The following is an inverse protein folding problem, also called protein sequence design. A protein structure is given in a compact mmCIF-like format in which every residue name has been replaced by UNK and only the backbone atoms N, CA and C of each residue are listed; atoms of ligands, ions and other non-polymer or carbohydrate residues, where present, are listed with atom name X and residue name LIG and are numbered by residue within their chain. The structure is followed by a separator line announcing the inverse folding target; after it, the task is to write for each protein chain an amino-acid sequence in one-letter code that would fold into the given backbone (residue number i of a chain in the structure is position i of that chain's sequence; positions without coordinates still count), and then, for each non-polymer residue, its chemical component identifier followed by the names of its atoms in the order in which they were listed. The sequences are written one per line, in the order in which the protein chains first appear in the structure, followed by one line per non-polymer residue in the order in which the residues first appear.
data_IF_626266038341
#
_entry.id   IF_626266038341
#
_cell.length_a   1.000
_cell.length_b   1.000
_cell.length_c   1.000
_cell.angle_alpha   90.00
_cell.angle_beta   90.00
_cell.angle_gamma   90.00
#
_symmetry.space_group_name_H-M   'P 1'
#
loop_
_entity.id
_entity.type
_entity.pdbx_description
1 polymer ?
#
# COMPACT_ATOMS: atom_id res chain seq x y z
N UNK A 1 -63.39 -29.89 61.29
CA UNK A 1 -64.17 -28.80 60.68
C UNK A 1 -64.35 -29.49 59.71
N UNK A 2 -65.51 -29.94 58.86
CA UNK A 2 -65.39 -30.25 57.63
C UNK A 2 -65.79 -29.26 56.40
N UNK A 3 -65.28 -28.52 55.81
CA UNK A 3 -65.63 -27.61 54.73
C UNK A 3 -66.69 -27.91 53.59
N UNK A 4 -67.61 -27.29 53.97
CA UNK A 4 -69.24 -27.52 53.32
C UNK A 4 -69.33 -28.18 52.07
N UNK A 5 -70.11 -28.97 51.31
CA UNK A 5 -70.00 -29.57 49.80
C UNK A 5 -70.06 -28.49 48.82
N UNK A 6 -70.62 -27.42 49.27
CA UNK A 6 -70.99 -26.04 48.27
C UNK A 6 -69.66 -25.19 48.02
N UNK A 7 -69.13 -24.84 49.59
CA UNK A 7 -67.56 -24.40 49.43
C UNK A 7 -66.31 -24.87 48.96
N UNK A 8 -66.59 -26.47 48.78
CA UNK A 8 -65.54 -27.06 47.59
C UNK A 8 -65.43 -27.03 46.43
N UNK A 9 -67.39 -27.38 46.09
CA UNK A 9 -67.42 -26.76 44.30
C UNK A 9 -66.76 -25.17 44.05
N UNK A 10 -66.92 -24.47 44.75
CA UNK A 10 -66.94 -23.18 44.24
C UNK A 10 -65.22 -22.40 44.62
N UNK A 11 -64.23 -23.39 45.61
CA UNK A 11 -62.89 -23.52 45.15
C UNK A 11 -62.66 -24.11 44.37
N UNK A 12 -63.20 -25.18 43.67
CA UNK A 12 -63.11 -26.03 42.50
C UNK A 12 -62.82 -25.14 41.19
N UNK A 13 -63.93 -24.39 41.19
CA UNK A 13 -64.08 -23.45 40.13
C UNK A 13 -63.67 -22.89 39.68
N UNK A 14 -62.98 -22.07 40.90
CA UNK A 14 -61.89 -21.09 41.23
C UNK A 14 -60.77 -21.39 40.79
N UNK A 15 -60.18 -22.30 41.45
CA UNK A 15 -59.06 -23.29 40.90
C UNK A 15 -58.99 -23.50 39.34
N UNK A 16 -60.03 -24.48 38.93
CA UNK A 16 -60.30 -23.91 36.80
C UNK A 16 -60.08 -23.16 36.54
N UNK A 17 -60.65 -22.53 37.10
CA UNK A 17 -61.26 -21.05 36.62
C UNK A 17 -59.55 -20.08 36.22
N UNK A 18 -58.92 -20.06 37.32
CA UNK A 18 -57.75 -19.69 37.78
C UNK A 18 -56.34 -20.55 36.43
N UNK A 19 -56.79 -22.13 37.13
CA UNK A 19 -55.59 -22.91 36.41
C UNK A 19 -55.73 -23.16 34.57
N UNK A 20 -57.13 -22.80 34.35
CA UNK A 20 -57.57 -22.82 32.73
C UNK A 20 -57.66 -21.17 32.25
N UNK A 21 -57.71 -20.54 32.91
CA UNK A 21 -57.94 -18.67 32.21
C UNK A 21 -57.20 -18.08 32.36
N UNK A 22 -56.81 -17.62 33.67
CA UNK A 22 -55.85 -16.70 34.05
C UNK A 22 -54.04 -17.06 34.17
N UNK A 23 -54.01 -18.43 34.35
CA UNK A 23 -52.66 -18.91 33.99
C UNK A 23 -52.00 -19.18 32.92
N UNK A 24 -52.69 -18.96 31.98
CA UNK A 24 -52.40 -19.70 30.09
C UNK A 24 -52.46 -18.09 29.87
N UNK A 25 -53.40 -17.12 30.00
CA UNK A 25 -53.07 -15.76 29.57
C UNK A 25 -51.92 -14.96 30.42
N UNK A 26 -51.56 -15.32 31.65
CA UNK A 26 -50.14 -15.04 32.39
C UNK A 26 -48.97 -15.11 31.64
N UNK A 27 -49.06 -16.33 30.84
CA UNK A 27 -48.04 -16.90 30.46
C UNK A 27 -47.92 -16.25 28.89
N UNK A 28 -48.95 -16.42 28.56
CA UNK A 28 -49.35 -15.64 27.00
C UNK A 28 -48.32 -13.96 27.33
N UNK A 29 -49.01 -12.80 27.89
CA UNK A 29 -48.79 -12.13 28.06
C UNK A 29 -47.29 -11.84 28.67
N UNK A 30 -46.80 -12.22 29.34
CA UNK A 30 -45.01 -12.87 29.81
C UNK A 30 -44.35 -12.62 28.55
N UNK A 31 -44.92 -14.17 27.89
CA UNK A 31 -44.17 -14.57 26.76
C UNK A 31 -44.18 -13.32 25.74
N UNK A 32 -44.97 -12.40 25.50
CA UNK A 32 -45.64 -11.83 24.38
C UNK A 32 -44.47 -10.28 25.02
N UNK A 33 -44.41 -10.17 26.18
CA UNK A 33 -44.06 -8.99 26.85
C UNK A 33 -41.88 -9.46 26.50
N UNK A 34 -41.85 -10.84 26.41
CA UNK A 34 -40.76 -11.03 26.15
C UNK A 34 -40.13 -10.91 24.66
N UNK A 35 -40.94 -11.70 24.28
CA UNK A 35 -41.33 -11.56 22.41
C UNK A 35 -40.77 -10.34 22.48
N UNK A 36 -41.83 -9.54 22.69
CA UNK A 36 -41.53 -7.69 21.82
C UNK A 36 -40.22 -7.39 22.31
N UNK A 37 -39.94 -7.36 23.78
CA UNK A 37 -38.26 -6.89 24.62
C UNK A 37 -37.41 -7.67 22.89
N UNK A 38 -37.60 -8.97 22.51
CA UNK A 38 -36.51 -9.31 22.03
C UNK A 38 -36.19 -8.85 20.81
N UNK A 39 -35.18 -9.07 20.64
CA UNK A 39 -34.41 -8.87 18.67
C UNK A 39 -33.45 -7.50 18.63
N UNK A 40 -33.13 -6.78 19.87
CA UNK A 40 -32.08 -5.61 20.14
C UNK A 40 -30.93 -6.22 20.18
N UNK A 41 -30.40 -7.17 20.15
CA UNK A 41 -29.16 -8.11 20.35
C UNK A 41 -29.17 -8.76 19.09
N UNK A 42 -28.19 -8.58 17.87
CA UNK A 42 -28.31 -9.63 16.91
C UNK A 42 -27.00 -10.08 16.92
N UNK A 43 -26.70 -11.81 16.73
CA UNK A 43 -26.00 -12.29 17.10
C UNK A 43 -25.36 -13.17 15.86
N UNK A 44 -23.81 -13.62 15.25
CA UNK A 44 -23.09 -13.94 14.90
C UNK A 44 -22.13 -15.07 15.58
N UNK A 45 -22.17 -16.30 15.22
CA UNK A 45 -20.88 -17.19 15.61
C UNK A 45 -20.16 -17.17 14.04
N UNK A 46 -20.07 -16.75 12.95
CA UNK A 46 -19.54 -16.64 12.10
C UNK A 46 -18.91 -15.57 11.67
N UNK A 47 -17.90 -14.96 12.65
CA UNK A 47 -16.82 -13.96 12.78
C UNK A 47 -15.28 -14.36 13.02
N UNK A 48 -14.21 -13.82 12.18
CA UNK A 48 -12.79 -14.03 11.85
C UNK A 48 -12.52 -12.44 12.83
N UNK A 49 -11.52 -12.73 13.60
CA UNK A 49 -10.46 -11.82 13.91
C UNK A 49 -9.51 -11.88 12.26
N UNK A 50 -9.60 -10.51 11.63
CA UNK A 50 -9.06 -10.16 10.76
C UNK A 50 -7.40 -8.83 11.00
N UNK A 51 -6.01 -9.00 10.69
CA UNK A 51 -5.25 -8.20 10.52
C UNK A 51 -4.47 -7.97 9.74
N UNK A 52 -3.69 -6.43 9.48
CA UNK A 52 -3.13 -6.26 8.15
C UNK A 52 -1.72 -7.44 8.07
N UNK A 53 -1.46 -8.18 6.96
CA UNK A 53 -0.36 -9.35 6.83
C UNK A 53 0.39 -9.02 5.43
N UNK A 54 1.36 -8.55 6.25
CA UNK A 54 2.36 -8.20 4.71
C UNK A 54 3.35 -8.83 4.44
N UNK A 55 3.52 -9.36 3.43
CA UNK A 55 4.77 -10.39 2.94
C UNK A 55 5.80 -9.71 2.84
N UNK A 56 6.78 -10.08 3.21
CA UNK A 56 8.18 -9.78 3.13
C UNK A 56 8.73 -10.11 1.84
N UNK A 57 9.35 -9.79 0.65
CA UNK A 57 10.34 -10.15 0.09
C UNK A 57 11.21 -9.06 -0.24
N UNK A 58 12.66 -9.73 0.06
CA UNK A 58 13.84 -9.62 -0.92
C UNK A 58 13.77 -8.33 -1.96
N UNK A 59 14.03 -7.02 -1.97
CA UNK A 59 14.39 -6.23 -2.86
C UNK A 59 15.58 -6.40 -3.72
N UNK A 60 16.61 -7.00 -3.76
CA UNK A 60 17.67 -7.80 -4.00
C UNK A 60 17.82 -9.01 -4.12
N UNK A 61 18.90 -9.31 -4.88
CA UNK A 61 19.02 -10.79 -5.09
C UNK A 61 20.06 -11.31 -4.56
N UNK A 62 20.79 -12.24 -3.48
CA UNK A 62 21.37 -12.04 -2.77
C UNK A 62 21.92 -13.35 -1.82
N UNK A 63 23.25 -13.82 -1.53
CA UNK A 63 23.07 -14.42 -0.47
C UNK A 63 22.87 -14.34 1.17
N UNK A 64 21.95 -14.82 1.82
CA UNK A 64 22.09 -14.30 3.37
C UNK A 64 23.24 -14.75 4.28
N UNK A 65 23.36 -13.85 4.88
CA UNK A 65 24.83 -13.70 5.71
C UNK A 65 24.46 -13.21 7.25
N UNK A 66 23.55 -13.03 7.79
CA UNK A 66 22.96 -12.73 8.87
C UNK A 66 21.41 -13.00 8.95
N UNK A 67 20.77 -13.42 10.16
CA UNK A 67 19.62 -13.57 10.42
C UNK A 67 18.80 -13.39 11.73
N UNK A 68 18.32 -12.16 12.39
CA UNK A 68 18.02 -11.33 13.40
C UNK A 68 16.76 -11.57 13.88
N UNK A 69 15.99 -12.18 13.03
CA UNK A 69 14.67 -12.11 13.55
C UNK A 69 14.53 -13.64 13.53
N UNK A 70 12.92 -14.03 14.32
CA UNK A 70 12.79 -15.15 14.69
C UNK A 70 11.11 -15.93 14.00
N UNK A 71 10.51 -16.63 14.13
CA UNK A 71 9.52 -16.90 13.66
C UNK A 71 8.73 -16.35 15.12
N UNK A 72 7.80 -16.15 15.34
CA UNK A 72 6.77 -15.89 15.77
C UNK A 72 7.24 -14.86 17.16
N UNK A 73 8.32 -13.59 16.13
CA UNK A 73 8.70 -12.87 17.44
C UNK A 73 8.38 -11.53 16.99
N UNK A 74 8.12 -11.03 17.77
CA UNK A 74 7.41 -9.13 18.27
C UNK A 74 8.70 -8.25 17.72
N UNK A 75 8.72 -7.44 16.54
CA UNK A 75 9.52 -6.69 16.17
C UNK A 75 8.64 -5.44 15.88
N UNK A 76 9.96 -4.13 16.36
CA UNK A 76 9.15 -2.70 15.79
C UNK A 76 9.31 -2.26 14.68
N UNK A 77 9.01 -1.45 14.18
CA UNK A 77 9.14 -0.60 12.42
C UNK A 77 10.64 -0.39 12.78
N UNK A 78 11.56 -0.74 11.62
CA UNK A 78 12.79 0.00 11.18
C UNK A 78 13.50 -1.42 12.26
N UNK A 79 13.26 -2.48 12.64
CA UNK A 79 14.02 -3.18 13.47
C UNK A 79 14.95 -4.19 12.15
N UNK A 80 16.05 -4.45 12.31
CA UNK A 80 16.48 -5.17 10.88
C UNK A 80 15.98 -6.73 11.49
N UNK A 81 16.05 -7.36 10.18
CA UNK A 81 14.89 -8.47 10.34
C UNK A 81 16.50 -9.90 9.38
N UNK A 82 16.98 -9.63 8.69
CA UNK A 82 18.11 -10.33 7.91
C UNK A 82 18.77 -9.43 6.92
N UNK A 83 19.87 -9.73 6.88
CA UNK A 83 21.23 -9.04 5.87
C UNK A 83 21.56 -10.02 5.20
N UNK A 84 21.61 -9.10 3.89
CA UNK A 84 22.23 -9.91 2.44
C UNK A 84 23.60 -9.97 2.40
N UNK A 85 24.27 -10.74 1.82
CA UNK A 85 26.20 -10.28 1.28
C UNK A 85 26.14 -9.04 1.04
N UNK A 86 26.23 -7.58 1.38
CA UNK A 86 27.01 -6.67 0.64
C UNK A 86 28.05 -6.10 0.28
N UNK A 87 28.89 -7.43 -0.01
CA UNK A 87 30.32 -7.50 -0.36
C UNK A 87 30.09 -7.06 -2.11
N UNK A 88 28.88 -8.15 -2.92
CA UNK A 88 28.71 -7.94 -4.32
C UNK A 88 28.11 -5.97 -4.65
N UNK A 89 27.17 -5.81 -3.89
CA UNK A 89 27.06 -4.05 -4.05
C UNK A 89 27.97 -2.83 -3.45
N UNK A 90 28.90 -3.53 -2.42
CA UNK A 90 30.39 -2.23 -2.22
C UNK A 90 31.04 -2.34 -3.37
N UNK A 91 31.58 -3.70 -4.18
CA UNK A 91 32.27 -3.69 -5.18
C UNK A 91 31.38 -2.42 -6.61
N UNK A 92 30.20 -2.99 -6.57
CA UNK A 92 29.32 -1.96 -7.94
C UNK A 92 29.61 -0.67 -7.38
N UNK A 93 29.61 0.18 -6.03
CA UNK A 93 29.63 1.21 -5.30
C UNK A 93 31.04 1.79 -6.39
N UNK A 94 32.08 1.06 -5.70
CA UNK A 94 33.51 1.35 -5.90
C UNK A 94 33.89 1.26 -7.47
N UNK A 95 33.19 0.18 -8.23
CA UNK A 95 33.38 0.85 -9.85
C UNK A 95 32.56 1.87 -10.23
N UNK A 96 31.52 2.20 -9.41
CA UNK A 96 30.57 3.22 -10.34
C UNK A 96 31.28 4.67 -9.84
N UNK A 97 32.23 4.42 -8.51
CA UNK A 97 33.05 5.67 -8.29
C UNK A 97 34.48 5.92 -9.53
N UNK A 98 35.01 4.43 -10.24
CA UNK A 98 36.16 4.53 -11.14
C UNK A 98 35.60 5.08 -12.22
N UNK A 99 34.47 4.92 -12.58
CA UNK A 99 33.49 5.35 -13.50
C UNK A 99 33.45 7.46 -13.84
N UNK A 100 33.01 7.39 -12.64
CA UNK A 100 33.35 8.75 -12.58
C UNK A 100 34.68 10.18 -12.79
N UNK A 101 35.87 8.82 -12.08
CA UNK A 101 36.96 9.04 -11.85
C UNK A 101 37.29 9.35 -13.54
N UNK A 102 37.30 7.89 -14.51
CA UNK A 102 37.14 8.05 -16.11
C UNK A 102 36.42 9.20 -16.73
N UNK A 103 35.73 9.43 -15.94
CA UNK A 103 34.47 10.62 -16.99
C UNK A 103 35.39 11.91 -16.48
N UNK A 104 35.88 12.16 -15.56
CA UNK A 104 36.57 13.44 -15.43
C UNK A 104 37.52 13.69 -16.18
N UNK A 105 38.44 12.60 -16.12
CA UNK A 105 40.00 12.63 -17.26
C UNK A 105 39.34 13.04 -18.22
N UNK A 106 38.48 11.93 -18.97
CA UNK A 106 38.00 12.18 -20.67
C UNK A 106 37.56 13.76 -20.81
N UNK A 107 36.98 14.33 -19.58
CA UNK A 107 36.33 15.84 -20.02
C UNK A 107 37.89 16.59 -19.67
N UNK A 108 38.79 16.31 -18.84
CA UNK A 108 40.05 17.16 -19.31
C UNK A 108 40.44 17.27 -20.22
N UNK A 109 40.70 15.27 -20.86
CA UNK A 109 41.31 15.44 -22.29
C UNK A 109 40.86 16.14 -23.17
N UNK A 110 39.67 16.57 -23.23
CA UNK A 110 38.63 17.04 -24.11
C UNK A 110 39.36 18.37 -24.13
N UNK A 111 39.13 18.78 -23.32
CA UNK A 111 39.60 20.19 -23.01
C UNK A 111 40.88 20.77 -23.36
N UNK A 112 42.18 19.72 -23.09
CA UNK A 112 42.72 19.68 -23.69
C UNK A 112 43.12 19.83 -25.13
N UNK A 113 42.55 18.78 -25.73
CA UNK A 113 42.25 18.57 -27.24
C UNK A 113 41.63 19.68 -27.88
N UNK A 114 40.55 20.83 -27.04
CA UNK A 114 39.84 21.65 -27.76
C UNK A 114 40.85 22.85 -27.73
N UNK A 115 42.01 23.64 -26.80
CA UNK A 115 42.95 23.89 -26.55
C UNK A 115 43.82 24.59 -27.77
N UNK A 116 44.06 22.67 -27.68
CA UNK A 116 45.47 22.28 -28.76
C UNK A 116 44.64 22.82 -30.41
N UNK A 117 43.52 22.38 -31.01
CA UNK A 117 43.10 22.95 -31.62
C UNK A 117 42.90 24.00 -32.44
N UNK A 118 42.55 24.98 -31.19
CA UNK A 118 42.38 26.61 -31.23
C UNK A 118 43.81 27.12 -31.67
N UNK A 119 44.39 26.61 -30.87
CA UNK A 119 46.31 27.10 -31.27
C UNK A 119 46.29 27.13 -32.32
N UNK A 120 46.37 26.00 -32.86
CA UNK A 120 46.28 25.02 -34.47
C UNK A 120 45.54 26.30 -35.46
N UNK A 121 44.41 26.48 -35.20
CA UNK A 121 43.58 27.81 -35.86
C UNK A 121 44.36 29.08 -35.99
N UNK A 122 45.00 29.26 -34.73
CA UNK A 122 45.32 30.29 -34.36
C UNK A 122 46.77 31.09 -35.77
N UNK A 123 47.63 29.89 -35.51
CA UNK A 123 48.68 29.39 -36.32
C UNK A 123 48.51 29.41 -38.10
N UNK A 124 47.30 28.82 -38.01
CA UNK A 124 47.01 29.34 -39.59
C UNK A 124 46.28 30.31 -39.67
N UNK A 125 45.97 31.05 -39.21
CA UNK A 125 45.38 32.61 -39.35
C UNK A 125 46.45 33.42 -39.56
N UNK A 126 47.53 33.31 -38.25
CA UNK A 126 49.10 33.74 -38.64
C UNK A 126 49.30 33.74 -40.40
N UNK A 127 49.40 32.43 -40.91
CA UNK A 127 50.00 32.42 -41.51
C UNK A 127 49.25 32.91 -43.11
N UNK A 128 47.72 32.73 -42.72
CA UNK A 128 47.29 33.51 -44.02
C UNK A 128 47.58 35.02 -44.15
N UNK A 129 47.47 35.66 -42.86
CA UNK A 129 47.77 36.44 -43.30
C UNK A 129 49.49 37.22 -43.54
N UNK A 130 50.27 36.23 -43.25
CA UNK A 130 51.97 36.38 -44.13
C UNK A 130 51.14 35.86 -45.17
N UNK A 131 50.53 34.90 -45.71
CA UNK A 131 50.37 34.62 -47.22
C UNK A 131 49.72 35.84 -48.31
N UNK A 132 48.80 36.39 -47.39
CA UNK A 132 48.06 37.68 -47.93
C UNK A 132 49.15 38.81 -48.38
N UNK A 133 49.87 39.18 -47.48
CA UNK A 133 50.58 39.84 -47.87
C UNK A 133 51.86 39.63 -49.01
N UNK A 134 52.36 38.47 -48.81
CA UNK A 134 53.37 38.04 -50.06
C UNK A 134 52.05 38.22 -51.29
N UNK A 135 50.87 37.29 -51.48
CA UNK A 135 49.95 37.60 -52.55
C UNK A 135 49.79 39.50 -53.13
N UNK A 136 50.01 40.30 -52.37
CA UNK A 136 49.63 41.35 -52.60
C UNK A 136 51.01 41.91 -52.97
N UNK A 137 51.98 41.62 -52.78
CA UNK A 137 53.72 42.27 -52.95
C UNK A 137 53.74 41.11 -54.52
N UNK A 138 53.26 39.82 -54.49
CA UNK A 138 53.39 39.77 -56.15
C UNK A 138 52.42 40.10 -57.24
N UNK A 139 51.14 40.63 -56.98
CA UNK A 139 49.98 40.92 -57.87
C UNK A 139 50.77 42.11 -58.14
N UNK A 140 51.54 43.14 -57.29
CA UNK A 140 52.10 44.65 -57.90
C UNK A 140 53.36 44.22 -58.94
N UNK A 141 53.78 43.33 -58.39
CA UNK A 141 54.99 43.10 -59.20
C UNK A 141 54.82 43.07 -60.89
N UNK A 142 53.58 41.59 -60.33
CA UNK A 142 52.84 41.44 -61.97
C UNK A 142 52.34 42.37 -62.64
N UNK A 143 52.22 43.57 -62.07
CA UNK A 143 51.56 44.79 -62.96
C UNK A 143 52.14 45.36 -63.26
N UNK A 144 53.35 45.44 -62.69
CA UNK A 144 54.74 45.98 -63.44
C UNK A 144 55.05 45.24 -64.12
N UNK A 145 55.19 44.16 -64.94
CA UNK A 145 55.37 42.92 -65.42
C UNK A 145 56.94 42.04 -65.10
N UNK A 146 57.30 42.24 -63.80
CA UNK A 146 58.49 41.94 -63.04
C UNK A 146 58.11 40.28 -62.93
N UNK A 147 57.12 39.51 -62.96
CA UNK A 147 56.88 38.46 -62.78
C UNK A 147 56.35 37.25 -63.18
N UNK A 148 56.60 36.16 -63.20
CA UNK A 148 55.27 35.33 -64.08
C UNK A 148 54.18 34.99 -63.76
N UNK A 149 53.37 34.88 -64.57
CA UNK A 149 51.88 34.28 -64.13
C UNK A 149 51.78 33.12 -63.38
N UNK A 150 52.45 32.46 -63.17
CA UNK A 150 52.52 31.38 -62.37
C UNK A 150 53.63 31.46 -61.12
N UNK A 151 54.33 32.45 -60.96
CA UNK A 151 54.40 32.45 -59.60
C UNK A 151 53.15 33.13 -58.78
N UNK A 152 52.40 34.04 -59.42
CA UNK A 152 51.09 34.68 -58.39
C UNK A 152 50.07 33.87 -58.79
N UNK A 153 49.88 33.01 -59.70
CA UNK A 153 48.83 32.04 -59.36
C UNK A 153 49.45 30.60 -58.20
N UNK A 154 50.32 30.55 -58.52
CA UNK A 154 51.12 29.69 -56.58
C UNK A 154 50.58 30.02 -55.52
N UNK A 155 50.71 31.57 -55.63
CA UNK A 155 50.56 32.33 -54.33
C UNK A 155 49.43 32.45 -53.58
N UNK A 156 48.36 32.63 -55.23
CA UNK A 156 46.92 32.64 -55.05
C UNK A 156 47.05 31.56 -54.55
N UNK A 157 47.02 30.13 -54.83
CA UNK A 157 46.67 28.90 -54.92
C UNK A 157 47.05 28.57 -53.21
N UNK A 158 48.39 28.58 -52.81
CA UNK A 158 48.66 28.92 -51.59
C UNK A 158 48.19 29.38 -50.24
N UNK A 159 47.36 30.46 -50.65
CA UNK A 159 46.62 31.42 -49.98
C UNK A 159 44.94 30.76 -49.80
N UNK A 160 44.53 29.92 -50.62
CA UNK A 160 43.25 29.92 -50.83
C UNK A 160 43.31 28.23 -50.12
N UNK A 161 44.47 27.38 -49.92
CA UNK A 161 44.86 25.99 -49.42
C UNK A 161 44.53 26.62 -48.16
N UNK A 162 45.36 27.82 -47.57
CA UNK A 162 45.67 27.94 -45.79
C UNK A 162 44.15 28.90 -45.79
N UNK A 163 43.21 29.09 -46.35
CA UNK A 163 41.87 29.74 -46.20
C UNK A 163 40.91 28.49 -45.56
N UNK A 164 41.37 27.33 -46.96
CA UNK A 164 40.52 25.98 -46.65
C UNK A 164 41.15 25.14 -45.25
N UNK A 165 41.98 25.65 -44.80
CA UNK A 165 42.76 24.92 -43.81
C UNK A 165 42.36 25.29 -42.35
N UNK A 166 41.81 26.37 -42.35
CA UNK A 166 41.27 27.46 -41.50
C UNK A 166 39.89 26.74 -40.92
N UNK A 167 39.07 26.90 -42.04
CA UNK A 167 37.97 26.40 -42.22
C UNK A 167 37.62 25.28 -41.39
N UNK A 168 38.28 24.33 -42.41
CA UNK A 168 38.48 22.64 -41.23
C UNK A 168 38.82 22.63 -39.98
N UNK A 169 39.92 23.35 -39.38
CA UNK A 169 40.62 23.53 -37.95
C UNK A 169 39.17 23.96 -37.19
N UNK A 170 38.98 24.88 -37.70
CA UNK A 170 37.58 26.09 -36.91
C UNK A 170 36.32 24.71 -36.80
N UNK A 171 35.84 23.62 -37.36
CA UNK A 171 35.61 22.93 -37.88
C UNK A 171 35.74 21.50 -36.56
N UNK A 172 36.42 21.44 -36.49
CA UNK A 172 37.22 20.40 -35.57
C UNK A 172 37.01 20.97 -34.29
N UNK A 173 37.15 22.36 -34.32
CA UNK A 173 36.84 22.74 -32.41
C UNK A 173 35.50 22.87 -32.35
N UNK A 174 34.55 23.15 -33.35
CA UNK A 174 33.18 23.07 -33.37
C UNK A 174 32.96 21.66 -32.40
N UNK A 175 33.22 20.64 -33.04
CA UNK A 175 32.95 19.11 -32.77
C UNK A 175 33.77 18.87 -31.20
N UNK A 176 34.77 18.96 -30.95
CA UNK A 176 35.10 19.05 -29.78
C UNK A 176 34.40 19.96 -28.81
N UNK A 177 33.96 21.47 -29.32
CA UNK A 177 33.74 21.75 -28.02
C UNK A 177 31.75 21.19 -28.12
N UNK A 178 31.33 20.88 -28.73
CA UNK A 178 30.08 20.22 -29.23
C UNK A 178 30.25 18.79 -28.06
N UNK A 179 31.23 18.48 -28.03
CA UNK A 179 31.43 17.02 -27.29
C UNK A 179 32.04 17.01 -25.44
N UNK A 180 32.19 18.87 -25.27
CA UNK A 180 31.95 19.40 -24.43
C UNK A 180 30.91 20.28 -23.45
N UNK A 181 29.54 19.79 -24.42
CA UNK A 181 28.27 20.35 -24.48
C UNK A 181 28.00 21.55 -24.56
N UNK A 182 29.47 22.73 -26.00
CA UNK A 182 29.56 23.44 -25.91
C UNK A 182 29.74 25.02 -24.71
N UNK A 183 30.47 24.54 -23.63
CA UNK A 183 31.22 24.94 -22.80
C UNK A 183 32.82 24.50 -22.53
N UNK A 184 33.73 25.14 -23.08
CA UNK A 184 35.26 24.54 -22.82
C UNK A 184 35.53 24.57 -21.16
N UNK A 185 34.39 25.52 -20.38
CA UNK A 185 35.21 25.89 -19.20
C UNK A 185 33.77 25.19 -18.01
N UNK A 186 32.99 24.44 -18.66
CA UNK A 186 31.73 24.22 -17.54
C UNK A 186 32.64 22.60 -17.25
N UNK A 187 32.83 22.43 -15.73
CA UNK A 187 33.01 21.80 -14.30
C UNK A 187 32.68 20.64 -14.71
N UNK A 188 33.41 19.13 -14.49
CA UNK A 188 33.33 18.37 -15.57
C UNK A 188 31.71 17.40 -14.49
N UNK A 189 31.56 17.55 -13.64
CA UNK A 189 30.26 17.64 -12.69
C UNK A 189 28.88 18.06 -13.38
N UNK A 190 29.00 18.73 -14.00
CA UNK A 190 27.90 19.61 -15.17
C UNK A 190 28.12 18.64 -16.12
N UNK A 191 29.14 17.62 -16.60
CA UNK A 191 28.96 17.51 -17.26
C UNK A 191 27.88 16.16 -18.03
N UNK A 192 26.68 16.46 -19.30
CA UNK A 192 25.95 14.85 -19.43
C UNK A 192 26.26 13.69 -18.88
N UNK A 193 27.64 13.37 -19.39
CA UNK A 193 28.23 11.88 -18.78
C UNK A 193 28.15 11.81 -17.30
N UNK A 194 28.83 12.59 -16.82
CA UNK A 194 28.73 12.85 -15.11
C UNK A 194 27.76 12.58 -14.61
N UNK A 195 26.83 13.32 -14.84
CA UNK A 195 25.55 12.86 -14.49
C UNK A 195 24.86 11.40 -14.80
N UNK A 196 24.81 11.03 -15.59
CA UNK A 196 24.63 9.39 -16.20
C UNK A 196 25.18 8.80 -14.98
N UNK A 197 26.64 8.62 -14.67
CA UNK A 197 27.74 8.06 -13.77
C UNK A 197 27.07 8.21 -12.15
N UNK A 198 27.20 9.45 -12.16
CA UNK A 198 26.60 9.37 -10.66
C UNK A 198 25.16 8.90 -10.38
N UNK A 199 24.46 8.76 -11.01
CA UNK A 199 22.89 8.06 -11.36
C UNK A 199 22.95 6.63 -11.07
N UNK A 200 24.22 6.17 -11.65
CA UNK A 200 24.61 4.60 -11.51
C UNK A 200 25.36 4.34 -10.13
N UNK A 201 25.79 5.55 -9.75
CA UNK A 201 26.57 5.38 -8.32
C UNK A 201 25.59 5.16 -7.12
N UNK A 202 24.49 6.46 -7.24
CA UNK A 202 23.02 6.36 -6.34
C UNK A 202 22.31 5.26 -7.00
N UNK A 203 22.52 4.64 -8.01
CA UNK A 203 21.66 3.05 -7.76
C UNK A 203 22.01 2.43 -7.15
N UNK A 204 23.69 2.09 -7.18
CA UNK A 204 24.49 1.12 -6.23
C UNK A 204 24.49 1.15 -4.90
N UNK A 205 24.33 2.26 -4.18
CA UNK A 205 24.09 3.03 -2.69
C UNK A 205 23.28 2.25 -2.50
N UNK A 206 21.84 2.70 -2.88
CA UNK A 206 20.36 2.38 -2.89
C UNK A 206 20.54 0.58 -2.44
N UNK A 207 21.28 -0.24 -3.64
CA UNK A 207 21.28 -1.80 -3.43
C UNK A 207 21.93 -2.18 -2.15
N UNK A 208 22.92 -1.25 -2.18
CA UNK A 208 23.60 -1.35 -1.23
C UNK A 208 22.83 -1.34 0.28
N UNK A 209 22.18 -0.61 0.42
CA UNK A 209 21.32 0.31 1.67
C UNK A 209 19.81 -1.24 1.75
N UNK A 210 19.45 -1.42 0.46
CA UNK A 210 18.79 -2.47 0.00
C UNK A 210 19.19 -3.62 1.02
N UNK A 211 20.53 -4.26 1.25
CA UNK A 211 21.03 -5.62 1.32
C UNK A 211 20.85 -5.38 2.89
N UNK A 212 19.99 -4.84 3.71
CA UNK A 212 19.60 -4.74 5.36
C UNK A 212 17.99 -4.47 4.94
N UNK A 213 17.45 -5.79 5.07
CA UNK A 213 16.14 -5.84 5.43
C UNK A 213 15.62 -5.37 7.00
N UNK A 214 14.55 -4.64 6.92
CA UNK A 214 13.87 -3.99 8.08
C UNK A 214 12.84 -4.05 7.89
N UNK A 215 11.96 -4.14 9.46
CA UNK A 215 10.52 -4.31 9.35
C UNK A 215 9.72 -3.07 8.61
N UNK A 216 8.37 -2.83 8.34
CA UNK A 216 8.35 -1.87 7.43
C UNK A 216 7.51 -0.80 8.89
N UNK A 217 6.64 -2.18 9.25
CA UNK A 217 5.94 -2.09 10.39
C UNK A 217 6.36 -2.62 11.56
N UNK A 218 5.28 -2.02 12.49
CA UNK A 218 5.63 -3.42 13.88
C UNK A 218 4.76 -4.11 13.93
N UNK A 219 5.31 -5.80 14.24
CA UNK A 219 4.24 -6.81 14.11
C UNK A 219 4.91 -7.94 14.83
N UNK A 220 4.24 -8.87 14.07
CA UNK A 220 4.63 -10.17 14.64
C UNK A 220 4.86 -11.04 13.62
N UNK A 221 6.68 -11.53 13.20
CA UNK A 221 6.97 -12.19 12.09
C UNK A 221 6.55 -13.64 11.97
N UNK A 222 6.01 -14.14 11.16
CA UNK A 222 5.65 -15.57 11.07
C UNK A 222 5.30 -15.87 9.46
N UNK A 223 5.60 -17.27 9.59
CA UNK A 223 5.83 -18.33 8.68
C UNK A 223 7.76 -18.12 8.11
N UNK A 224 8.52 -17.55 9.08
CA UNK A 224 10.01 -17.45 8.90
C UNK A 224 10.78 -18.79 8.32
N UNK A 225 11.06 -19.12 7.38
CA UNK A 225 12.13 -20.31 6.99
C UNK A 225 13.31 -20.02 6.70
N UNK A 226 14.01 -18.58 6.60
CA UNK A 226 14.77 -18.36 5.70
C UNK A 226 16.05 -18.91 6.90
N UNK A 227 17.48 -19.17 6.57
CA UNK A 227 18.68 -19.25 6.59
C UNK A 227 19.62 -18.59 6.42
N UNK A 228 20.74 -18.56 7.38
CA UNK A 228 22.01 -17.92 6.92
C UNK A 228 22.92 -19.58 5.49
N UNK A 229 23.31 -18.39 4.77
CA UNK A 229 23.15 -19.55 3.64
C UNK A 229 22.46 -19.68 2.70
N UNK A 230 21.21 -19.39 2.56
CA UNK A 230 20.23 -19.46 1.55
C UNK A 230 20.26 -18.17 0.87
N UNK A 231 19.51 -18.39 -0.93
CA UNK A 231 19.86 -17.45 -2.04
C UNK A 231 18.41 -16.62 -1.14
N UNK A 232 18.32 -15.79 -1.43
CA UNK A 232 17.57 -14.72 -1.52
C UNK A 232 17.20 -14.08 -3.10
N UNK A 233 15.78 -14.56 -3.52
CA UNK A 233 15.55 -14.10 -4.79
C UNK A 233 14.61 -12.44 -4.74
N UNK A 234 15.08 -11.92 -5.90
CA UNK A 234 14.33 -10.15 -5.81
C UNK A 234 12.55 -10.30 -5.97
N UNK A 235 12.26 -10.03 -5.13
CA UNK A 235 10.42 -9.85 -5.00
C UNK A 235 10.33 -11.35 -4.34
N UNK A 236 10.66 -12.65 -4.41
CA UNK A 236 9.98 -13.96 -3.81
C UNK A 236 9.87 -13.73 -2.15
N UNK A 237 8.57 -13.57 -2.03
CA UNK A 237 8.04 -14.32 -0.66
C UNK A 237 9.09 -15.09 -0.15
N UNK A 238 9.19 -14.15 1.15
CA UNK A 238 9.76 -15.35 1.78
C UNK A 238 9.48 -15.79 3.74
N UNK A 239 8.76 -14.52 4.27
CA UNK A 239 8.04 -14.69 5.30
C UNK A 239 7.09 -13.28 5.12
N UNK A 240 6.32 -13.59 6.35
CA UNK A 240 4.53 -12.98 6.50
C UNK A 240 4.94 -11.95 7.78
N UNK A 241 4.94 -10.47 7.99
CA UNK A 241 4.49 -9.83 9.22
C UNK A 241 3.00 -9.39 9.18
N UNK A 242 2.57 -10.18 10.45
CA UNK A 242 1.47 -9.58 10.86
C UNK A 242 1.54 -8.52 12.12
N UNK A 243 0.72 -7.28 11.39
CA UNK A 243 0.58 -6.01 12.44
C UNK A 243 0.11 -6.20 13.80
N UNK A 244 0.98 -5.19 14.40
CA UNK A 244 0.28 -5.42 15.76
C UNK A 244 -0.72 -4.01 15.82
N UNK A 245 -1.71 -4.42 16.64
CA UNK A 245 -2.53 -3.29 16.98
C UNK A 245 -3.57 -2.87 16.43
N UNK A 246 -4.04 -3.05 15.07
CA UNK A 246 -4.86 -3.20 14.21
C UNK A 246 -5.80 -4.60 13.71
N UNK A 247 -6.36 -5.25 14.99
CA UNK A 247 -7.00 -6.56 14.61
C UNK A 247 -8.57 -5.41 14.58
N UNK A 248 -8.92 -5.80 13.37
CA UNK A 248 -10.55 -5.96 13.55
C UNK A 248 -11.36 -7.31 13.46
N UNK A 249 -12.62 -7.21 13.46
CA UNK A 249 -13.62 -8.48 13.26
C UNK A 249 -14.14 -8.38 12.06
N UNK A 250 -14.21 -9.34 11.21
CA UNK A 250 -15.14 -9.30 10.07
C UNK A 250 -16.27 -10.63 10.55
N UNK A 251 -17.32 -9.96 10.77
CA UNK A 251 -18.45 -10.87 11.18
C UNK A 251 -19.44 -10.62 9.93
N UNK A 252 -20.01 -11.94 9.84
CA UNK A 252 -20.68 -12.40 8.01
C UNK A 252 -22.47 -12.51 8.84
N UNK A 253 -23.26 -11.49 8.60
CA UNK A 253 -24.73 -11.32 9.39
C UNK A 253 -25.40 -11.98 7.77
N UNK A 254 -26.64 -12.47 8.58
CA UNK A 254 -27.55 -12.93 7.85
C UNK A 254 -28.14 -11.46 7.32
N UNK A 255 -28.08 -11.88 5.88
CA UNK A 255 -29.18 -10.64 4.97
C UNK A 255 -30.30 -9.96 5.56
N UNK A 256 -31.23 -10.89 6.23
CA UNK A 256 -32.24 -11.05 7.46
C UNK A 256 -32.26 -10.22 8.23
N UNK A 257 -30.81 -10.17 9.32
CA UNK A 257 -29.93 -9.64 10.27
C UNK A 257 -29.98 -8.48 10.18
N UNK A 258 -29.32 -7.75 8.67
CA UNK A 258 -29.15 -6.08 8.58
C UNK A 258 -29.82 -5.11 8.77
N UNK A 259 -31.20 -5.79 8.72
CA UNK A 259 -32.14 -4.66 8.67
C UNK A 259 -31.59 -3.56 9.75
N UNK A 260 -31.34 -3.83 10.56
CA UNK A 260 -30.90 -2.77 12.14
C UNK A 260 -29.81 -2.63 12.68
N UNK A 261 -28.66 -3.15 11.71
CA UNK A 261 -27.37 -3.10 11.84
C UNK A 261 -27.06 -1.72 11.47
N UNK A 262 -25.97 -0.75 11.87
CA UNK A 262 -26.30 0.49 11.46
C UNK A 262 -24.36 0.66 12.22
N UNK A 263 -23.56 1.68 10.96
CA UNK A 263 -22.38 2.05 11.66
C UNK A 263 -22.72 2.59 12.87
N UNK A 264 -21.56 2.25 13.58
CA UNK A 264 -21.67 3.34 15.04
C UNK A 264 -22.18 2.63 16.44
N UNK A 265 -23.00 1.54 15.77
CA UNK A 265 -23.59 1.11 17.01
C UNK A 265 -22.38 -0.29 17.77
N UNK A 266 -22.95 -0.36 19.15
CA UNK A 266 -21.80 -0.71 20.58
C UNK A 266 -21.80 -1.95 19.73
N UNK A 267 -20.63 -3.12 19.72
CA UNK A 267 -20.74 -4.20 19.67
C UNK A 267 -20.25 -4.99 20.91
N UNK A 268 -20.50 -5.97 21.26
CA UNK A 268 -19.71 -7.11 21.88
C UNK A 268 -19.06 -8.19 21.63
N UNK A 269 -17.56 -8.49 21.97
CA UNK A 269 -17.14 -9.46 21.45
C UNK A 269 -16.82 -10.63 22.65
N UNK A 270 -16.91 -11.78 21.70
CA UNK A 270 -16.80 -12.76 23.26
C UNK A 270 -15.35 -13.85 22.48
N UNK A 271 -14.06 -14.22 22.60
CA UNK A 271 -13.81 -15.37 21.92
C UNK A 271 -14.25 -16.82 23.02
N UNK A 272 -14.53 -17.84 22.42
CA UNK A 272 -14.01 -19.17 22.87
C UNK A 272 -12.96 -19.22 23.78
N UNK A 273 -11.70 -18.78 23.17
CA UNK A 273 -10.01 -19.63 23.92
C UNK A 273 -10.67 -18.73 25.68
N UNK A 274 -11.20 -17.39 25.31
CA UNK A 274 -11.14 -16.21 26.81
C UNK A 274 -13.01 -15.90 26.84
N UNK A 275 -13.82 -17.47 27.58
CA UNK A 275 -14.64 -17.18 27.30
C UNK A 275 -15.45 -16.61 28.69
N UNK A 276 -14.78 -15.77 29.79
CA UNK A 276 -14.81 -14.82 30.76
C UNK A 276 -14.30 -13.43 30.33
N UNK A 277 -13.65 -13.20 29.11
CA UNK A 277 -13.59 -12.01 28.40
C UNK A 277 -14.40 -11.30 27.37
N UNK A 278 -14.98 -10.33 27.76
CA UNK A 278 -15.97 -9.58 26.41
C UNK A 278 -14.96 -8.32 26.03
N UNK A 279 -14.84 -8.36 24.59
CA UNK A 279 -14.68 -6.77 24.22
C UNK A 279 -15.72 -6.34 23.68
N UNK A 280 -15.26 -5.22 23.91
CA UNK A 280 -16.11 -3.71 23.55
C UNK A 280 -15.60 -3.43 22.04
N UNK A 281 -16.57 -3.26 20.98
CA UNK A 281 -15.72 -3.08 19.83
C UNK A 281 -17.48 -2.32 19.08
N UNK A 282 -17.36 -1.62 18.25
CA UNK A 282 -18.32 -0.76 17.42
C UNK A 282 -18.15 -1.00 15.70
N UNK A 283 -19.38 -1.40 15.29
CA UNK A 283 -19.31 -1.27 13.70
C UNK A 283 -18.81 -0.11 13.00
N UNK A 284 -17.99 -0.83 12.27
CA UNK A 284 -16.93 0.20 11.40
C UNK A 284 -17.30 0.70 9.78
N UNK A 285 -17.79 -0.37 9.67
CA UNK A 285 -18.40 -0.60 8.14
C UNK A 285 -19.39 -1.73 8.04
N UNK A 286 -20.35 -1.53 6.63
CA UNK A 286 -21.11 -2.40 6.19
C UNK A 286 -20.29 -2.74 4.73
N UNK A 287 -20.18 -4.24 4.62
CA UNK A 287 -19.67 -4.67 3.36
C UNK A 287 -21.13 -3.94 2.24
N UNK A 288 -20.36 -3.57 1.03
CA UNK A 288 -21.73 -3.21 -0.06
C UNK A 288 -22.04 -4.85 -1.24
N UNK A 289 -21.61 -5.69 -0.65
CA UNK A 289 -21.45 -6.79 -1.32
C UNK A 289 -21.76 -8.18 -0.40
N UNK A 290 -22.23 -9.67 -0.85
CA UNK A 290 -22.00 -10.66 0.01
C UNK A 290 -20.76 -11.52 -0.39
N UNK A 291 -20.35 -11.83 0.99
CA UNK A 291 -19.05 -12.51 0.42
C UNK A 291 -19.14 -13.86 -1.08
N UNK A 292 -20.50 -13.92 -1.23
CA UNK A 292 -21.01 -15.08 -2.56
C UNK A 292 -20.52 -14.16 -3.72
N UNK A 293 -20.21 -12.70 -3.70
CA UNK A 293 -19.68 -11.97 -5.24
C UNK A 293 -18.44 -12.54 -5.68
N UNK A 294 -17.98 -12.06 -4.20
CA UNK A 294 -16.19 -12.27 -4.25
C UNK A 294 -15.50 -13.41 -4.04
N UNK A 295 -16.04 -14.64 -4.23
CA UNK A 295 -15.52 -15.92 -4.61
C UNK A 295 -14.96 -16.12 -6.00
N UNK A 296 -13.94 -16.94 -5.67
CA UNK A 296 -13.05 -17.44 -6.78
C UNK A 296 -14.26 -18.02 -7.81
N UNK A 297 -14.96 -19.15 -7.37
CA UNK A 297 -15.60 -20.04 -7.87
C UNK A 297 -17.31 -19.58 -7.07
N UNK A 298 -18.43 -18.34 -8.05
CA UNK A 298 -19.64 -17.88 -7.72
C UNK A 298 -20.26 -19.17 -7.94
N UNK A 299 -21.20 -19.40 -6.75
CA UNK A 299 -22.62 -20.27 -7.01
C UNK A 299 -23.13 -19.99 -8.19
N UNK A 300 -22.91 -20.80 -9.28
CA UNK A 300 -23.69 -20.67 -10.75
C UNK A 300 -25.10 -21.54 -10.39
N UNK A 301 -26.04 -21.05 -10.13
CA UNK A 301 -27.54 -21.94 -10.21
C UNK A 301 -28.25 -22.03 -11.41
N UNK A 302 -27.65 -21.79 -12.71
CA UNK A 302 -27.91 -22.16 -14.16
C UNK A 302 -28.55 -23.33 -14.28
N UNK A 303 -28.56 -24.74 -13.64
CA UNK A 303 -29.07 -25.45 -14.13
C UNK A 303 -30.10 -26.33 -13.00
N UNK A 304 -30.83 -26.37 -12.68
CA UNK A 304 -31.79 -27.00 -11.69
C UNK A 304 -32.43 -26.19 -10.70
N UNK A 305 -33.44 -26.76 -9.94
CA UNK A 305 -34.44 -26.04 -8.64
C UNK A 305 -33.61 -25.10 -8.44
N UNK A 306 -33.95 -23.59 -8.82
CA UNK A 306 -33.76 -22.83 -8.01
C UNK A 306 -34.20 -22.77 -6.26
N UNK A 307 -33.13 -22.30 -5.12
CA UNK A 307 -33.23 -22.48 -3.80
C UNK A 307 -32.81 -21.11 -3.25
N UNK A 308 -33.75 -20.30 -2.40
CA UNK A 308 -33.64 -19.10 -2.15
C UNK A 308 -32.73 -19.27 -0.84
N UNK A 309 -31.14 -19.12 -0.89
CA UNK A 309 -30.21 -19.41 0.02
C UNK A 309 -30.09 -18.35 0.61
N UNK A 310 -30.47 -17.63 2.18
CA UNK A 310 -30.05 -16.82 2.93
C UNK A 310 -28.81 -15.88 2.86
N UNK A 311 -28.10 -15.16 2.05
CA UNK A 311 -26.46 -14.96 1.99
C UNK A 311 -26.44 -14.45 3.34
N UNK A 312 -24.42 -14.33 3.46
CA UNK A 312 -24.12 -13.48 4.41
C UNK A 312 -23.53 -12.18 3.87
N UNK A 313 -23.37 -11.14 4.46
CA UNK A 313 -22.88 -9.73 4.62
C UNK A 313 -21.67 -9.73 5.66
N UNK A 314 -20.68 -9.02 5.38
CA UNK A 314 -19.62 -9.15 6.35
C UNK A 314 -19.98 -8.06 6.80
N UNK A 315 -19.38 -7.78 8.52
CA UNK A 315 -19.60 -6.63 8.50
C UNK A 315 -18.17 -6.17 9.33
N UNK A 316 -17.75 -5.18 9.03
CA UNK A 316 -16.08 -5.08 9.89
C UNK A 316 -16.32 -4.27 11.13
N UNK A 317 -15.92 -4.66 12.21
CA UNK A 317 -16.36 -4.22 13.60
C UNK A 317 -14.65 -3.99 13.68
N UNK A 318 -14.51 -2.69 14.46
CA UNK A 318 -13.57 -2.35 15.30
C UNK A 318 -13.46 -2.40 17.23
N UNK A 319 -12.35 -3.42 17.52
CA UNK A 319 -12.33 -3.57 18.44
C UNK A 319 -11.50 -2.58 19.39
N UNK A 320 -11.57 -2.35 20.34
CA UNK A 320 -10.81 -1.19 20.92
C UNK A 320 -10.18 -2.22 22.18
N UNK A 321 -9.10 -1.39 22.50
CA UNK A 321 -7.88 -2.51 23.42
C UNK A 321 -8.22 -2.60 23.80
N UNK A 322 -7.81 -4.11 24.19
CA UNK A 322 -8.24 -4.89 25.57
C UNK A 322 -6.87 -5.69 26.42
N UNK A 323 -6.88 -6.46 27.19
CA UNK A 323 -6.20 -7.06 28.10
C UNK A 323 -5.60 -8.35 27.57
N UNK A 324 -6.12 -8.61 26.89
CA UNK A 324 -5.41 -9.66 25.64
C UNK A 324 -5.65 -9.50 24.69
N UNK A 325 -4.81 -10.28 23.53
CA UNK A 325 -4.40 -9.52 22.30
C UNK A 325 -5.54 -10.51 21.07
N UNK A 326 -6.51 -10.47 20.86
CA UNK A 326 -6.62 -11.11 19.95
C UNK A 326 -5.95 -11.46 18.52
N UNK A 327 -5.84 -12.74 18.32
CA UNK A 327 -4.92 -12.88 17.11
C UNK A 327 -5.54 -13.83 15.93
N UNK A 328 -5.47 -12.88 14.49
CA UNK A 328 -5.87 -12.96 13.20
C UNK A 328 -6.38 -14.60 13.00
N UNK A 329 -7.18 -14.81 12.59
CA UNK A 329 -8.11 -15.88 12.14
C UNK A 329 -8.38 -16.77 13.60
N UNK A 330 -8.67 -16.17 14.89
CA UNK A 330 -9.56 -17.12 15.54
C UNK A 330 -11.22 -16.46 15.50
N UNK A 331 -11.75 -17.31 15.65
CA UNK A 331 -13.32 -17.42 15.56
C UNK A 331 -13.52 -16.80 17.10
N UNK A 332 -14.47 -15.59 16.60
CA UNK A 332 -15.39 -15.28 18.15
C UNK A 332 -16.81 -15.05 17.63
N UNK A 333 -17.47 -14.73 18.67
CA UNK A 333 -19.41 -14.12 18.82
C UNK A 333 -19.00 -13.11 19.12
N UNK A 334 -19.64 -12.40 17.94
CA UNK A 334 -20.04 -11.27 18.04
C UNK A 334 -21.48 -10.69 18.16
N UNK A 335 -21.78 -9.99 19.17
CA UNK A 335 -23.69 -9.02 19.27
C UNK A 335 -23.19 -7.88 19.04
N UNK A 336 -24.32 -7.47 18.12
CA UNK A 336 -24.25 -6.25 17.69
C UNK A 336 -25.87 -5.35 19.14
N UNK A 337 -25.58 -4.60 19.44
CA UNK A 337 -26.58 -3.55 20.32
C UNK A 337 -27.38 -2.55 19.01
N UNK A 338 -28.51 -3.27 18.64
CA UNK A 338 -29.10 -2.14 17.63
C UNK A 338 -29.80 -1.63 18.41
N UNK A 339 -30.38 -1.26 19.13
CA UNK A 339 -30.97 -0.31 20.24
C UNK A 339 -32.38 -0.51 20.00
N UNK A 340 -32.79 -1.12 18.74
CA UNK A 340 -34.53 -1.23 18.36
C UNK A 340 -35.27 -2.61 19.42
N UNK A 341 -35.92 -2.33 19.89
CA UNK A 341 -36.92 -3.50 20.57
C UNK A 341 -38.23 -4.53 18.96
N UNK A 342 -37.76 -5.11 18.99
CA UNK A 342 -38.99 -6.32 17.81
C UNK A 342 -40.42 -5.57 17.78
N UNK A 343 -40.94 -5.19 18.74
CA UNK A 343 -42.20 -4.65 19.38
C UNK A 343 -43.02 -5.89 19.06
N UNK A 344 -44.84 -5.43 19.47
CA UNK A 344 -45.33 -6.34 19.33
C UNK A 344 -45.99 -6.84 17.70
N UNK A 345 -46.06 -8.12 17.51
CA UNK A 345 -46.74 -8.56 15.98
C UNK A 345 -47.68 -7.60 15.97
N UNK A 346 -47.56 -7.40 14.22
CA UNK A 346 -48.69 -6.64 13.79
C UNK A 346 -50.34 -7.02 14.39
N UNK A 347 -50.66 -8.61 14.08
CA UNK A 347 -51.59 -8.32 14.89
C UNK A 347 -52.22 -8.35 15.96
N UNK A 348 -51.26 -8.62 16.97
CA UNK A 348 -51.42 -7.95 18.30
C UNK A 348 -51.39 -6.47 18.73
N UNK A 349 -50.69 -6.08 17.89
CA UNK A 349 -50.70 -4.51 17.74
C UNK A 349 -52.25 -4.35 17.71
N UNK A 350 -52.64 -4.65 16.28
CA UNK A 350 -53.97 -3.97 16.15
C UNK A 350 -55.19 -4.16 17.23
N UNK A 351 -54.87 -5.31 18.02
CA UNK A 351 -55.53 -5.59 19.30
C UNK A 351 -55.31 -4.08 20.45
N UNK A 352 -54.00 -3.64 20.87
CA UNK A 352 -53.67 -3.08 21.56
C UNK A 352 -54.51 -1.46 21.03
N UNK A 353 -54.11 -1.33 19.61
CA UNK A 353 -54.51 -0.26 19.32
C UNK A 353 -55.79 -0.14 18.94
N UNK A 354 -56.81 -1.09 19.11
CA UNK A 354 -58.15 -1.36 19.07
C UNK A 354 -58.59 -0.98 20.28
N UNK A 355 -57.89 -1.29 21.70
CA UNK A 355 -57.99 -0.93 23.05
C UNK A 355 -58.55 -2.04 23.69
N UNK A 356 -58.65 -3.12 22.97
CA UNK A 356 -58.43 -5.26 23.62
C UNK A 356 -57.97 -5.82 24.14
N UNK A 357 -56.46 -5.01 24.14
CA UNK A 357 -55.64 -5.34 25.02
C UNK A 357 -54.97 -4.14 25.84
N UNK A 358 -54.17 -4.26 26.75
CA UNK A 358 -53.21 -3.40 27.86
C UNK A 358 -52.55 -2.85 26.83
N UNK A 359 -52.39 -0.80 27.18
CA UNK A 359 -51.12 -0.35 26.37
C UNK A 359 -49.72 -0.88 27.11
N UNK A 360 -49.47 -1.04 28.20
CA UNK A 360 -48.36 -1.72 28.67
C UNK A 360 -47.74 -2.63 28.26
N UNK A 361 -48.06 -3.56 27.44
CA UNK A 361 -47.85 -4.48 26.51
C UNK A 361 -46.39 -3.86 25.28
N UNK A 362 -46.85 -2.26 25.23
CA UNK A 362 -45.77 -1.67 24.22
C UNK A 362 -44.93 -1.50 25.05
N UNK A 363 -43.45 -1.68 24.27
CA UNK A 363 -42.12 -1.46 24.86
C UNK A 363 -42.24 -0.14 24.66
N UNK A 364 -41.71 0.47 25.74
CA UNK A 364 -41.80 2.40 26.07
C UNK A 364 -40.77 2.41 24.46
N UNK A 365 -40.61 3.11 23.22
CA UNK A 365 -39.84 3.32 22.82
C UNK A 365 -38.66 4.06 23.20
N UNK A 366 -37.68 3.92 23.98
CA UNK A 366 -36.13 4.64 24.56
C UNK A 366 -35.67 5.39 23.17
N UNK A 367 -35.94 6.56 22.96
CA UNK A 367 -35.58 7.78 22.15
C UNK A 367 -34.41 8.06 22.76
N UNK A 368 -32.96 7.31 22.54
CA UNK A 368 -31.79 8.22 22.70
C UNK A 368 -31.92 9.40 22.20
N UNK A 369 -31.61 10.36 23.04
CA UNK A 369 -31.42 11.95 22.58
C UNK A 369 -30.45 12.38 22.16
N UNK A 370 -30.43 12.20 20.77
CA UNK A 370 -29.29 12.84 20.09
C UNK A 370 -28.98 13.94 21.15
N UNK A 371 -27.94 14.13 21.62
CA UNK A 371 -26.87 15.47 22.13
C UNK A 371 -26.42 16.12 20.45
N UNK A 372 -26.54 17.17 20.31
CA UNK A 372 -26.03 17.81 19.51
C UNK A 372 -24.52 18.11 19.31
#
# INVERSE_FOLDING_TARGET
MAIPPFLARILLLLTRLLLLGVAPLVVAVFGLHYYARGGRFVETEDAYVKANISTLSAPISGRVVEVLARDNQAVEAGALLFRINPQPYEIAIERAKARLDVVRTEVAALRAEYRTTLLQADETRERIQFLQRQLERQAKLKEYGMIRSDVYDEARLNLEVARRQVATTAESANRVLANLNGDPKLPAEKHPRFAEETAALDEAQMDLERTRIVAPVAGVVSNMKLRVGEFAERGAPLFSLIESGQAWIEANYKETQLAHIKVGQVSTVVSDIYPDQTWRATVSAIAPATGAEFAVLPPQNATGNWVKVVQRIPVIIQVEAGNHTLRAGMTVTVTVDTLRERGLPRSVKNLVDAGWLPQFLEPKSVHAGVAK
#
